data_IF_365893141176
#
_entry.id   IF_365893141176
#
_cell.length_a   1.000
_cell.length_b   1.000
_cell.length_c   1.000
_cell.angle_alpha   90.00
_cell.angle_beta   90.00
_cell.angle_gamma   90.00
#
_symmetry.space_group_name_H-M   'P 1'
#
loop_
_entity.id
_entity.type
_entity.pdbx_description
1 polymer ?
#
# COMPACT_ATOMS: atom_id res chain seq x y z
N UNK A 1 -6.44 16.65 -32.61
CA UNK A 1 -5.79 17.56 -32.01
C UNK A 1 -5.21 17.00 -31.14
N UNK A 2 -4.04 16.79 -30.86
CA UNK A 2 -2.75 16.23 -29.83
C UNK A 2 -2.69 17.36 -28.45
N UNK A 3 -3.47 16.85 -27.34
CA UNK A 3 -3.37 17.93 -26.39
C UNK A 3 -1.72 18.39 -25.79
N UNK A 4 -0.93 18.88 -26.55
CA UNK A 4 0.08 19.98 -26.01
C UNK A 4 0.21 19.87 -24.33
N UNK A 5 0.52 18.48 -23.93
CA UNK A 5 0.80 18.48 -22.33
C UNK A 5 1.66 19.56 -21.95
N UNK A 6 1.68 20.56 -21.15
CA UNK A 6 2.88 21.29 -20.66
C UNK A 6 3.44 20.64 -19.55
N UNK A 7 4.56 19.79 -19.50
CA UNK A 7 5.14 19.25 -18.73
C UNK A 7 6.01 20.52 -18.00
N UNK A 8 6.49 19.83 -16.90
CA UNK A 8 6.82 21.39 -15.45
C UNK A 8 7.90 20.65 -14.88
N UNK A 9 8.87 21.07 -14.27
CA UNK A 9 9.83 20.34 -13.45
C UNK A 9 9.50 19.53 -12.24
N UNK A 10 8.14 19.92 -11.77
CA UNK A 10 7.92 18.75 -10.62
C UNK A 10 7.27 17.65 -11.73
N UNK A 11 6.52 17.56 -12.67
CA UNK A 11 6.09 16.24 -13.20
C UNK A 11 7.15 15.25 -13.30
N UNK A 12 8.80 16.08 -13.79
CA UNK A 12 10.30 15.10 -13.47
C UNK A 12 10.41 15.08 -12.12
N UNK A 13 9.65 15.57 -11.50
CA UNK A 13 10.36 14.82 -10.31
C UNK A 13 9.63 13.87 -9.76
N UNK A 14 8.40 13.83 -9.78
CA UNK A 14 7.44 13.12 -10.02
C UNK A 14 7.79 11.59 -10.13
N UNK A 15 8.03 11.45 -11.91
CA UNK A 15 8.82 10.61 -12.75
C UNK A 15 10.26 9.95 -11.66
N UNK A 16 10.86 10.63 -11.46
CA UNK A 16 12.28 10.53 -11.18
C UNK A 16 12.00 9.82 -9.47
N UNK A 17 11.47 10.08 -8.82
CA UNK A 17 10.81 8.89 -7.52
C UNK A 17 10.28 7.82 -8.34
N UNK A 18 9.56 8.13 -9.18
CA UNK A 18 8.60 6.40 -9.18
C UNK A 18 9.60 5.39 -9.97
N UNK A 19 10.91 5.74 -10.67
CA UNK A 19 11.63 5.28 -10.93
C UNK A 19 13.05 5.11 -9.95
N UNK A 20 13.19 5.81 -9.08
CA UNK A 20 13.73 5.26 -7.98
C UNK A 20 13.16 5.12 -6.69
N UNK A 21 12.66 4.22 -5.88
CA UNK A 21 11.93 4.56 -4.94
C UNK A 21 12.59 4.68 -3.69
N UNK A 22 12.26 5.30 -2.90
CA UNK A 22 13.20 5.67 -1.63
C UNK A 22 14.34 6.37 -1.64
N UNK A 23 14.22 7.50 -2.54
CA UNK A 23 15.39 8.18 -3.11
C UNK A 23 15.47 9.33 -2.18
N UNK A 24 17.31 9.33 -1.77
CA UNK A 24 17.18 10.73 -0.89
C UNK A 24 16.69 12.02 -1.68
N UNK A 25 16.35 13.53 -0.59
CA UNK A 25 16.19 14.67 -1.04
C UNK A 25 16.94 15.00 -2.12
N UNK A 26 18.36 14.86 -1.49
CA UNK A 26 19.64 15.76 -1.93
C UNK A 26 19.58 15.26 -3.43
N UNK A 27 19.33 13.68 -4.10
CA UNK A 27 19.37 13.14 -5.11
C UNK A 27 18.74 13.63 -5.77
N UNK A 28 17.19 13.87 -5.64
CA UNK A 28 16.20 14.74 -6.33
C UNK A 28 16.77 16.00 -6.76
N UNK A 29 17.37 16.42 -5.69
CA UNK A 29 18.16 17.98 -6.20
C UNK A 29 18.84 18.22 -7.03
N UNK A 30 20.25 17.24 -7.08
CA UNK A 30 20.77 17.12 -7.93
C UNK A 30 20.45 16.65 -9.66
N UNK A 31 19.65 15.57 -9.40
CA UNK A 31 18.92 15.01 -10.70
C UNK A 31 18.83 16.09 -11.63
N UNK A 32 17.22 17.24 -10.57
CA UNK A 32 16.78 18.29 -11.21
C UNK A 32 17.76 19.72 -11.69
N UNK A 33 18.76 19.45 -10.93
CA UNK A 33 19.77 20.77 -10.86
C UNK A 33 19.13 22.25 -10.31
N UNK A 34 18.44 21.66 -9.58
CA UNK A 34 17.86 22.71 -8.89
C UNK A 34 17.79 23.03 -6.79
N UNK A 35 17.66 23.98 -6.68
CA UNK A 35 17.94 24.03 -5.34
C UNK A 35 17.18 23.16 -4.12
N UNK A 36 17.79 22.35 -2.92
CA UNK A 36 17.00 21.47 -2.11
C UNK A 36 16.12 22.30 -1.41
N UNK A 37 15.88 23.80 -1.08
CA UNK A 37 15.04 24.12 -0.29
C UNK A 37 13.38 24.39 -1.37
N UNK A 38 14.04 24.37 -2.36
CA UNK A 38 12.68 24.18 -3.65
C UNK A 38 12.05 23.04 -3.58
N UNK A 39 12.59 21.61 -3.64
CA UNK A 39 12.16 20.53 -3.57
C UNK A 39 11.53 20.52 -2.21
N UNK A 40 11.78 20.66 -0.99
CA UNK A 40 11.48 20.20 0.00
C UNK A 40 9.98 20.76 0.15
N UNK A 41 9.71 22.53 -0.70
CA UNK A 41 8.24 22.87 -0.74
C UNK A 41 7.43 22.11 -1.36
N UNK A 42 8.06 21.39 -2.69
CA UNK A 42 7.37 20.75 -3.51
C UNK A 42 7.11 19.42 -2.94
N UNK A 43 7.58 19.01 -2.37
CA UNK A 43 7.46 18.02 -1.87
C UNK A 43 6.61 17.57 -0.65
N UNK A 44 6.33 19.00 0.25
CA UNK A 44 5.41 19.67 1.15
C UNK A 44 3.86 19.60 0.76
N UNK A 45 3.67 19.87 -0.37
CA UNK A 45 2.53 20.32 -1.08
C UNK A 45 2.44 18.54 -1.87
N UNK A 46 3.53 17.96 -2.41
CA UNK A 46 2.70 16.59 -3.02
C UNK A 46 2.56 15.58 -2.14
N UNK A 47 3.20 15.81 -1.00
CA UNK A 47 2.96 14.54 0.63
C UNK A 47 1.53 15.30 1.11
N UNK A 48 0.47 16.46 0.70
CA UNK A 48 -0.36 17.05 1.19
C UNK A 48 -1.28 15.76 0.21
N UNK A 49 -0.97 16.05 -1.04
CA UNK A 49 -1.89 15.70 -2.10
C UNK A 49 -2.00 13.75 -2.39
N UNK A 50 -1.44 13.51 -1.18
CA UNK A 50 -0.91 12.03 -1.21
C UNK A 50 -0.28 11.52 -2.60
N UNK A 51 0.86 12.17 -3.11
CA UNK A 51 1.37 11.73 -4.57
C UNK A 51 2.51 11.43 -3.93
N UNK A 52 3.17 11.89 -3.55
CA UNK A 52 4.50 11.32 -2.76
C UNK A 52 4.38 11.05 -1.51
N UNK A 53 5.49 10.61 -0.66
CA UNK A 53 5.39 10.58 0.77
C UNK A 53 6.50 10.86 1.07
N UNK A 54 7.02 11.33 2.47
CA UNK A 54 8.78 11.65 2.94
C UNK A 54 8.66 10.64 4.40
N UNK A 55 9.61 10.21 4.75
CA UNK A 55 10.25 9.13 5.88
C UNK A 55 11.22 9.79 5.84
N UNK A 56 11.92 10.07 7.05
CA UNK A 56 12.90 10.32 7.63
C UNK A 56 13.63 9.44 8.51
N UNK A 57 14.85 9.28 7.80
CA UNK A 57 15.58 8.06 9.07
C UNK A 57 17.03 9.07 9.35
N UNK A 58 17.11 9.70 10.56
CA UNK A 58 17.66 10.93 11.58
C UNK A 58 17.41 11.79 10.85
N UNK A 59 18.74 12.42 10.12
CA UNK A 59 18.83 13.56 9.31
C UNK A 59 18.44 13.58 8.18
N UNK A 60 18.35 12.25 7.58
CA UNK A 60 18.02 12.28 5.93
C UNK A 60 16.66 11.69 5.72
N UNK A 61 15.91 12.71 4.86
CA UNK A 61 14.49 12.92 4.32
C UNK A 61 14.78 11.88 2.98
N UNK A 62 13.90 10.81 3.09
CA UNK A 62 13.56 9.87 1.43
C UNK A 62 11.99 10.07 1.27
N UNK A 63 12.34 10.16 -0.06
CA UNK A 63 10.77 10.20 -0.75
C UNK A 63 10.61 9.25 -1.60
N UNK A 64 9.23 8.55 -1.54
CA UNK A 64 8.86 7.33 -1.91
C UNK A 64 7.37 8.00 -2.85
N UNK A 65 6.71 6.96 -3.34
CA UNK A 65 5.53 7.31 -4.32
C UNK A 65 4.82 7.25 -3.25
N UNK A 66 3.04 7.39 -3.39
CA UNK A 66 1.96 6.70 -2.50
C UNK A 66 1.87 5.59 -2.50
N UNK A 67 1.56 5.07 -3.75
CA UNK A 67 1.38 3.57 -4.39
C UNK A 67 2.65 3.02 -4.22
N UNK A 68 4.13 3.20 -4.19
CA UNK A 68 4.84 2.25 -3.90
C UNK A 68 4.97 2.06 -2.46
N UNK A 69 4.24 2.83 -1.51
CA UNK A 69 4.38 2.40 0.17
C UNK A 69 3.35 1.34 -0.12
N UNK A 70 2.37 1.68 -0.82
CA UNK A 70 0.83 0.80 -0.64
C UNK A 70 1.78 -0.85 -1.31
N UNK A 71 3.09 -1.14 -2.19
CA UNK A 71 3.87 -1.55 -2.29
C UNK A 71 5.14 -2.45 -1.57
N UNK A 72 5.74 -1.50 -0.56
CA UNK A 72 6.01 -1.71 0.40
C UNK A 72 6.02 -2.11 2.30
N UNK A 73 4.67 -1.38 2.30
CA UNK A 73 3.67 -1.20 3.27
C UNK A 73 3.03 -2.99 3.75
N UNK A 74 2.93 -3.80 2.69
CA UNK A 74 2.89 -5.16 2.57
C UNK A 74 2.93 -5.98 4.37
N UNK A 75 3.96 -5.12 4.79
CA UNK A 75 4.39 -5.44 6.13
C UNK A 75 3.59 -4.96 7.60
N UNK A 76 2.49 -4.07 6.98
CA UNK A 76 1.30 -3.50 7.42
C UNK A 76 0.64 -5.01 8.31
N UNK A 77 0.89 -5.48 9.93
CA UNK A 77 0.21 -6.19 10.15
C UNK A 77 -0.93 -6.17 9.64
N UNK A 78 -1.92 -7.06 8.67
CA UNK A 78 -2.68 -7.61 7.74
C UNK A 78 -3.82 -8.04 9.64
N UNK A 79 -4.35 -7.60 10.05
CA UNK A 79 -5.47 -8.48 11.09
C UNK A 79 -6.44 -8.58 11.01
N UNK A 80 -6.78 -9.58 10.60
CA UNK A 80 -7.84 -10.34 9.79
C UNK A 80 -9.19 -9.70 10.45
N UNK A 81 -8.83 -9.61 12.11
CA UNK A 81 -9.78 -8.67 13.03
C UNK A 81 -10.24 -7.85 13.25
N UNK A 82 -9.11 -6.84 12.54
CA UNK A 82 -9.36 -5.10 12.03
C UNK A 82 -9.83 -5.34 10.98
N UNK A 83 -9.85 -6.65 10.18
CA UNK A 83 -10.41 -6.42 8.16
C UNK A 83 -12.27 -6.63 8.50
N UNK A 84 -12.64 -8.06 9.35
CA UNK A 84 -13.57 -7.92 10.08
C UNK A 84 -14.29 -6.87 10.91
N UNK A 85 -14.09 -6.14 11.32
CA UNK A 85 -14.26 -5.45 12.12
C UNK A 85 -14.83 -4.20 11.42
N UNK A 86 -13.94 -3.45 10.60
CA UNK A 86 -13.90 -2.48 9.70
C UNK A 86 -15.12 -3.25 8.86
N UNK A 87 -15.35 -3.99 7.90
CA UNK A 87 -16.37 -4.62 7.34
C UNK A 87 -17.97 -4.74 8.11
N UNK A 88 -17.91 -5.13 9.15
CA UNK A 88 -18.93 -5.11 10.19
C UNK A 88 -19.43 -3.59 10.75
N UNK A 89 -18.69 -2.71 11.06
CA UNK A 89 -18.93 -1.40 11.13
C UNK A 89 -19.48 -1.03 9.90
N UNK A 90 -18.79 -0.57 8.51
CA UNK A 90 -19.42 -0.24 7.68
C UNK A 90 -20.45 -0.72 6.93
N UNK A 91 -20.80 -2.26 7.17
CA UNK A 91 -21.79 -2.33 7.05
C UNK A 91 -23.04 -2.44 7.73
N UNK A 92 -22.66 -1.89 9.16
CA UNK A 92 -23.83 -1.45 9.93
C UNK A 92 -24.16 0.05 9.84
N UNK A 93 -23.52 0.66 9.26
CA UNK A 93 -24.00 1.99 8.97
C UNK A 93 -24.74 2.30 8.19
N UNK A 94 -24.34 1.09 6.88
CA UNK A 94 -25.05 0.95 5.38
C UNK A 94 -26.30 0.01 5.94
N UNK A 95 -27.11 -0.24 7.18
CA UNK A 95 -28.25 -0.67 7.08
C UNK A 95 -28.25 -2.27 7.01
N UNK A 96 -27.49 -3.32 6.70
CA UNK A 96 -27.07 -4.63 5.71
C UNK A 96 -27.66 -5.21 7.27
N UNK A 97 -28.34 -6.44 6.92
CA UNK A 97 -28.58 -7.73 8.04
C UNK A 97 -27.81 -8.28 8.15
N UNK A 98 -27.41 -9.44 8.86
CA UNK A 98 -26.43 -9.99 9.14
C UNK A 98 -26.81 -10.96 8.23
N UNK A 99 -27.88 -11.68 7.76
CA UNK A 99 -27.61 -12.19 6.34
C UNK A 99 -26.80 -12.04 4.92
N UNK A 100 -27.50 -10.96 4.68
CA UNK A 100 -26.77 -9.76 3.63
C UNK A 100 -25.21 -9.47 4.05
N UNK A 101 -24.80 -9.33 5.15
CA UNK A 101 -23.50 -9.67 5.33
C UNK A 101 -22.34 -10.41 5.33
N UNK A 102 -23.29 -11.74 5.59
CA UNK A 102 -22.79 -13.01 5.29
C UNK A 102 -22.03 -13.20 3.76
N UNK A 103 -23.36 -12.73 3.37
CA UNK A 103 -22.98 -12.56 1.24
C UNK A 103 -22.24 -11.98 1.06
N UNK A 104 -22.12 -10.64 1.75
CA UNK A 104 -21.16 -9.49 0.91
C UNK A 104 -19.91 -9.90 1.27
N UNK A 105 -19.61 -10.73 2.39
CA UNK A 105 -18.34 -10.96 2.86
C UNK A 105 -17.19 -11.02 1.98
N UNK A 106 -17.08 -12.66 1.47
CA UNK A 106 -16.34 -13.12 0.10
C UNK A 106 -16.15 -12.27 -0.83
N UNK A 107 -17.03 -11.14 -1.44
CA UNK A 107 -16.73 -10.19 -2.37
C UNK A 107 -16.34 -9.51 -1.30
N UNK A 108 -16.38 -8.95 -0.73
CA UNK A 108 -15.31 -8.03 0.22
C UNK A 108 -13.79 -8.37 0.58
N UNK A 109 -13.51 -9.47 1.08
CA UNK A 109 -12.29 -10.09 1.19
C UNK A 109 -11.48 -10.31 0.05
N UNK A 110 -12.09 -10.42 -1.05
CA UNK A 110 -11.36 -10.69 -2.82
C UNK A 110 -10.48 -9.72 -2.80
N UNK A 111 -10.57 -8.39 -2.24
CA UNK A 111 -9.78 -6.97 -2.66
C UNK A 111 -8.93 -7.77 -1.64
N UNK A 112 -8.76 -8.47 -0.13
CA UNK A 112 -7.38 -8.47 0.32
C UNK A 112 -6.52 -9.77 0.20
N UNK A 113 -7.28 -10.77 -0.70
CA UNK A 113 -6.98 -12.09 -0.59
C UNK A 113 -5.80 -12.43 -1.19
N UNK A 114 -4.79 -11.41 -2.00
CA UNK A 114 -3.60 -11.62 -2.30
C UNK A 114 -2.85 -11.34 -0.75
N UNK A 115 -2.90 -9.93 -0.52
CA UNK A 115 -2.16 -9.56 0.50
C UNK A 115 -2.45 -10.77 2.18
N UNK A 116 -3.18 -11.36 2.35
CA UNK A 116 -3.99 -12.10 3.11
C UNK A 116 -2.84 -13.61 3.28
N UNK A 117 -2.84 -13.80 1.63
CA UNK A 117 -2.49 -15.06 1.44
C UNK A 117 -0.53 -15.08 1.27
N UNK A 118 -0.30 -13.77 1.09
CA UNK A 118 0.98 -13.56 1.09
C UNK A 118 1.62 -13.35 2.20
N UNK A 119 1.00 -13.00 3.12
CA UNK A 119 1.00 -12.84 4.47
C UNK A 119 0.77 -14.10 5.47
N UNK A 120 0.56 -14.95 4.98
CA UNK A 120 0.12 -16.63 5.32
C UNK A 120 0.99 -17.58 5.44
N UNK A 121 1.66 -17.17 3.92
CA UNK A 121 2.56 -17.75 3.15
C UNK A 121 4.35 -17.27 4.16
N UNK A 122 4.29 -16.19 3.37
CA UNK A 122 5.66 -15.56 4.98
C UNK A 122 5.45 -15.91 6.35
N UNK A 123 4.44 -16.07 6.75
CA UNK A 123 4.99 -16.72 8.41
C UNK A 123 5.04 -17.67 8.19
N UNK A 124 4.02 -18.92 7.54
CA UNK A 124 4.29 -20.16 7.17
C UNK A 124 5.98 -20.60 6.74
N UNK A 125 6.37 -19.80 6.01
CA UNK A 125 7.96 -19.76 5.53
C UNK A 125 8.68 -19.51 6.39
N UNK A 126 8.70 -18.23 7.09
CA UNK A 126 9.35 -18.09 8.85
C UNK A 126 9.01 -18.79 9.33
N UNK A 127 8.28 -20.10 9.76
CA UNK A 127 7.96 -20.92 10.62
C UNK A 127 8.61 -22.04 10.68
N UNK A 128 9.35 -22.22 9.42
CA UNK A 128 10.14 -23.57 8.54
C UNK A 128 9.40 -24.71 8.05
N UNK A 129 8.20 -24.47 7.33
CA UNK A 129 6.39 -25.32 6.76
C UNK A 129 7.52 -25.25 5.49
N UNK A 130 7.02 -26.78 4.82
CA UNK A 130 7.64 -26.71 3.42
C UNK A 130 6.07 -26.47 2.54
N UNK A 131 6.61 -25.82 1.23
CA UNK A 131 5.60 -25.40 0.25
C UNK A 131 4.68 -26.12 -0.17
N UNK A 132 4.54 -27.52 0.16
CA UNK A 132 3.25 -28.45 -0.35
C UNK A 132 2.51 -27.76 1.08
N UNK A 133 2.53 -27.98 2.39
CA UNK A 133 1.87 -27.98 3.57
C UNK A 133 1.68 -26.44 3.59
N UNK A 134 1.91 -25.88 2.91
CA UNK A 134 1.52 -24.31 3.27
C UNK A 134 0.58 -24.02 2.43
N UNK A 135 0.43 -24.43 1.17
CA UNK A 135 -0.31 -25.09 0.08
C UNK A 135 -2.14 -25.64 0.96
N UNK A 136 -1.73 -26.58 1.57
CA UNK A 136 -3.23 -27.16 2.03
C UNK A 136 -3.48 -26.43 3.28
N UNK A 137 -2.67 -25.71 3.87
CA UNK A 137 -2.86 -25.47 5.43
C UNK A 137 -3.66 -23.99 4.60
N UNK A 138 -3.40 -23.14 3.84
CA UNK A 138 -3.86 -22.48 3.11
C UNK A 138 -5.40 -22.50 2.64
N UNK A 139 -5.45 -23.46 2.16
CA UNK A 139 -6.42 -23.75 1.46
C UNK A 139 -7.72 -24.13 2.58
N UNK A 140 -7.85 -24.37 3.69
CA UNK A 140 -8.27 -24.92 4.71
C UNK A 140 -8.31 -23.73 5.51
N UNK A 141 -7.59 -22.44 5.51
CA UNK A 141 -7.50 -21.51 5.85
C UNK A 141 -8.60 -20.52 5.32
N UNK A 142 -8.60 -20.47 3.94
CA UNK A 142 -9.73 -19.80 2.69
C UNK A 142 -10.80 -20.05 3.25
N UNK A 143 -10.86 -21.59 3.40
CA UNK A 143 -12.61 -21.59 3.49
C UNK A 143 -12.98 -21.20 4.73
N UNK A 144 -11.99 -21.01 6.00
CA UNK A 144 -12.53 -20.91 7.33
C UNK A 144 -12.81 -19.21 7.13
N UNK A 145 -11.95 -18.55 6.43
CA UNK A 145 -11.95 -17.43 6.41
C UNK A 145 -13.03 -16.84 5.36
N UNK A 146 -13.97 -17.24 4.68
CA UNK A 146 -14.69 -16.64 4.17
C UNK A 146 -16.32 -17.18 5.10
N UNK A 147 -15.83 -17.72 5.99
CA UNK A 147 -17.14 -17.21 6.74
C UNK A 147 -16.73 -16.53 8.16
N UNK A 148 -18.17 -15.55 7.41
CA UNK A 148 -18.03 -13.92 8.54
C UNK A 148 -17.54 -14.43 10.02
#
# INVERSE_FOLDING_TARGET
MESKVLLTPVDDMVEIVKQNPNCEIEFIAKKLNLPQELIEKWLVVLEQFKILVITYKGFKGFVNTSDSLKKHDSSKDIDIDKIKQVFISKSKEKGLSIDKMQQAWPTFLQRYETDIKDLFTQKAKTAGYEDGKIVLAWNKFRIELNTL
#
